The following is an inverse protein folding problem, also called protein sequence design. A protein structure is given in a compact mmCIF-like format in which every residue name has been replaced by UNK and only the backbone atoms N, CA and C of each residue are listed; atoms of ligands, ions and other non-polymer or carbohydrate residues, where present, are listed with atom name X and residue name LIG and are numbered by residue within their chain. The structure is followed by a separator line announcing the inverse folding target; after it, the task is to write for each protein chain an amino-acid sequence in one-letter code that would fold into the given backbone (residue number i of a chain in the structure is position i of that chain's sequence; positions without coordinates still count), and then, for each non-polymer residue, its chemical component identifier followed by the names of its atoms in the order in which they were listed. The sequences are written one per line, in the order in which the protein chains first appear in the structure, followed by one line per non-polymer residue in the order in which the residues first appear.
data_IF_780538556243
#
_entry.id   IF_780538556243
#
_cell.length_a   1.000
_cell.length_b   1.000
_cell.length_c   1.000
_cell.angle_alpha   90.00
_cell.angle_beta   90.00
_cell.angle_gamma   90.00
#
_symmetry.space_group_name_H-M   'P 1'
#
loop_
_entity.id
_entity.type
_entity.pdbx_description
1 polymer ?
#
# COMPACT_ATOMS: atom_id res chain seq x y z
N UNK A 1 6.90 -34.60 17.46
CA UNK A 1 6.50 -34.51 16.55
C UNK A 1 5.00 -34.27 16.85
N UNK A 2 4.69 -32.59 16.78
CA UNK A 2 4.57 -31.60 15.82
C UNK A 2 3.38 -31.11 16.58
N UNK A 3 3.65 -30.11 18.08
CA UNK A 3 2.85 -29.32 18.55
C UNK A 3 3.31 -27.72 18.21
N UNK A 4 3.96 -27.85 17.34
CA UNK A 4 4.60 -26.47 17.19
C UNK A 4 4.12 -25.27 16.55
N UNK A 5 3.31 -26.24 15.63
CA UNK A 5 2.54 -25.62 14.18
C UNK A 5 1.46 -24.04 14.50
N UNK A 6 0.35 -24.72 15.70
CA UNK A 6 -0.89 -24.41 15.93
C UNK A 6 -1.17 -23.47 16.69
N UNK A 7 0.05 -23.09 17.44
CA UNK A 7 0.51 -22.24 18.83
C UNK A 7 0.20 -20.74 17.94
N UNK A 8 0.84 -20.20 16.95
CA UNK A 8 1.33 -19.32 16.46
C UNK A 8 -0.04 -18.79 15.45
N UNK A 9 -0.99 -19.24 15.73
CA UNK A 9 -2.19 -18.48 14.84
C UNK A 9 -3.15 -17.50 15.78
N UNK A 10 -3.08 -17.27 16.71
CA UNK A 10 -3.65 -16.46 17.97
C UNK A 10 -2.71 -15.67 18.87
N UNK A 11 -1.21 -15.58 18.22
CA UNK A 11 -0.54 -14.82 19.56
C UNK A 11 -0.76 -13.62 18.37
N UNK A 12 -1.04 -13.11 17.07
CA UNK A 12 -0.79 -11.90 16.80
C UNK A 12 -2.28 -12.00 15.86
N UNK A 13 -2.44 -10.89 15.73
CA UNK A 13 -3.85 -10.32 14.60
C UNK A 13 -3.40 -9.11 14.30
N UNK A 14 -3.70 -9.59 12.46
CA UNK A 14 -3.17 -8.07 11.99
C UNK A 14 -4.39 -7.30 11.70
N UNK A 15 -4.15 -5.94 11.97
CA UNK A 15 -5.19 -5.04 11.68
C UNK A 15 -4.70 -3.92 10.79
N UNK A 16 -4.83 -4.27 9.42
CA UNK A 16 -4.96 -3.77 8.04
C UNK A 16 -5.77 -2.01 7.49
N UNK A 17 -5.20 -1.24 8.02
CA UNK A 17 -5.89 0.33 7.41
C UNK A 17 -5.97 0.66 6.24
N UNK A 18 -6.46 0.25 5.19
CA UNK A 18 -7.13 0.65 3.78
C UNK A 18 -8.28 1.54 3.56
N UNK A 19 -8.35 2.45 4.36
CA UNK A 19 -10.09 3.08 4.54
C UNK A 19 -9.24 4.54 3.94
N UNK A 20 -7.79 4.63 3.63
CA UNK A 20 -7.58 6.32 2.76
C UNK A 20 -8.63 6.84 1.33
N UNK A 21 -8.53 8.01 1.33
CA UNK A 21 -9.33 8.51 0.38
C UNK A 21 -8.04 8.86 -0.60
N UNK A 22 -7.20 8.48 -0.49
CA UNK A 22 -5.82 8.98 -1.39
C UNK A 22 -6.08 9.99 -2.64
N UNK A 23 -6.92 10.81 -2.27
CA UNK A 23 -7.38 12.53 -2.47
C UNK A 23 -6.01 12.92 -3.50
N UNK A 24 -4.74 12.72 -3.14
CA UNK A 24 -3.46 13.32 -3.79
C UNK A 24 -3.34 12.73 -4.98
N UNK A 25 -3.93 11.55 -5.11
CA UNK A 25 -3.79 10.37 -6.33
C UNK A 25 -4.39 11.29 -7.24
N UNK A 26 -5.56 11.73 -7.24
CA UNK A 26 -6.48 12.10 -8.81
C UNK A 26 -7.31 11.72 -9.20
N UNK A 27 -7.45 11.30 -10.42
CA UNK A 27 -8.07 10.53 -11.03
C UNK A 27 -8.10 8.50 -10.99
N UNK A 28 -6.63 8.63 -10.28
CA UNK A 28 -6.72 7.00 -9.92
C UNK A 28 -7.23 6.88 -9.00
N UNK A 29 -7.85 7.81 -7.79
CA UNK A 29 -8.72 7.40 -6.65
C UNK A 29 -10.04 7.99 -7.11
N UNK A 30 -10.01 8.30 -7.66
CA UNK A 30 -11.99 9.02 -8.14
C UNK A 30 -12.85 7.73 -7.51
N UNK A 31 -12.74 6.38 -8.20
CA UNK A 31 -13.85 5.24 -8.18
C UNK A 31 -13.05 4.31 -7.16
N UNK A 32 -11.94 3.79 -6.81
CA UNK A 32 -11.40 3.05 -6.45
C UNK A 32 -10.53 3.60 -4.42
N UNK A 33 -10.34 2.94 -3.65
CA UNK A 33 -9.73 3.39 -2.52
C UNK A 33 -8.19 3.12 -3.05
N UNK A 34 -7.54 3.75 -2.31
CA UNK A 34 -5.84 3.80 -2.66
C UNK A 34 -5.43 2.48 -2.54
N UNK A 35 -5.60 1.42 -2.04
CA UNK A 35 -5.28 0.45 -1.60
C UNK A 35 -5.28 -0.58 -2.89
N UNK A 36 -6.60 -0.09 -3.63
CA UNK A 36 -6.94 -1.18 -4.98
C UNK A 36 -6.33 -0.69 -5.99
N UNK A 37 -5.54 0.85 -6.22
CA UNK A 37 -4.70 1.35 -7.07
C UNK A 37 -3.44 0.30 -7.91
N UNK A 38 -3.80 -0.33 -8.89
CA UNK A 38 -2.95 -1.23 -10.15
C UNK A 38 -1.54 -0.71 -9.53
N UNK A 39 -0.57 -1.52 -9.73
CA UNK A 39 0.85 -1.05 -9.51
C UNK A 39 1.86 -2.21 -9.98
N UNK A 40 3.10 -1.78 -10.20
CA UNK A 40 4.02 -3.09 -10.47
C UNK A 40 3.32 -4.21 -12.52
N UNK A 41 2.41 -3.82 -12.70
CA UNK A 41 1.73 -4.28 -13.55
C UNK A 41 0.75 -5.41 -13.32
N UNK A 42 0.90 -6.32 -12.65
CA UNK A 42 -0.07 -7.06 -12.54
C UNK A 42 -0.67 -6.90 -10.87
N UNK A 43 -0.26 -6.33 -10.05
CA UNK A 43 -0.26 -5.79 -8.63
C UNK A 43 -1.20 -5.01 -7.98
N UNK A 44 -1.90 -4.95 -6.98
CA UNK A 44 -2.46 -3.71 -6.21
C UNK A 44 -1.61 -3.52 -5.62
N UNK A 45 -1.51 -2.17 -4.62
CA UNK A 45 -0.94 -1.55 -3.75
C UNK A 45 -0.70 -2.35 -2.32
N UNK A 46 -2.42 -2.95 -2.15
CA UNK A 46 -2.32 -3.50 -0.78
C UNK A 46 -1.68 -5.24 -1.10
N UNK A 47 -1.49 -5.89 -1.92
CA UNK A 47 -0.81 -7.07 -2.48
C UNK A 47 0.49 -7.03 -1.54
N UNK A 48 1.15 -6.17 -1.48
CA UNK A 48 2.13 -5.94 -0.65
C UNK A 48 1.92 -6.74 0.26
N UNK A 49 1.64 -6.18 1.39
CA UNK A 49 1.31 -6.04 2.88
C UNK A 49 0.68 -7.20 2.97
N UNK A 50 -0.70 -7.73 2.04
CA UNK A 50 -0.98 -8.88 2.16
C UNK A 50 -0.26 -10.02 2.27
N UNK A 51 0.83 -10.39 1.16
CA UNK A 51 2.13 -11.18 0.78
C UNK A 51 2.98 -10.43 2.38
N UNK A 52 3.12 -9.76 2.59
CA UNK A 52 4.55 -9.75 3.79
C UNK A 52 3.32 -10.31 4.97
N UNK A 53 2.57 -10.21 5.52
CA UNK A 53 1.92 -10.83 6.41
C UNK A 53 1.43 -12.17 6.39
N UNK A 54 1.00 -12.90 5.05
CA UNK A 54 1.38 -14.24 4.60
C UNK A 54 2.58 -15.08 4.92
N UNK A 55 3.52 -14.38 4.35
CA UNK A 55 5.20 -14.61 4.44
C UNK A 55 5.69 -14.64 5.61
N UNK A 56 5.24 -13.60 6.81
CA UNK A 56 5.36 -13.43 7.99
C UNK A 56 4.69 -14.38 8.93
N UNK A 57 3.63 -15.70 8.48
CA UNK A 57 3.20 -16.39 9.31
C UNK A 57 1.64 -16.18 10.04
N UNK A 58 1.11 -14.55 9.21
CA UNK A 58 0.01 -14.23 10.08
C UNK A 58 -0.73 -14.43 9.45
N UNK A 59 -2.30 -15.15 10.11
CA UNK A 59 -2.78 -15.48 9.49
C UNK A 59 -4.57 -14.88 9.80
N UNK A 60 -4.17 -14.31 10.87
CA UNK A 60 -6.08 -13.63 11.60
C UNK A 60 -5.70 -12.59 10.77
N UNK A 61 -6.36 -11.60 10.01
CA UNK A 61 -6.06 -10.33 9.26
C UNK A 61 -7.72 -9.77 9.43
N UNK A 62 -7.85 -8.42 10.18
CA UNK A 62 -8.63 -7.83 9.71
C UNK A 62 -8.64 -6.38 8.98
N UNK A 63 -9.26 -6.09 7.86
CA UNK A 63 -9.25 -5.05 6.87
C UNK A 63 -10.37 -4.11 6.52
N UNK A 64 -9.85 -2.84 7.27
CA UNK A 64 -10.36 -1.35 7.58
C UNK A 64 -10.86 -1.23 6.62
N UNK A 65 -11.85 -1.35 6.00
CA UNK A 65 -12.01 0.00 4.47
C UNK A 65 -13.08 0.45 4.84
N UNK A 66 -13.09 1.57 4.35
CA UNK A 66 -14.38 3.27 4.41
C UNK A 66 -14.78 3.48 3.32
N UNK A 67 -14.11 3.83 1.85
CA UNK A 67 -14.05 4.78 1.04
C UNK A 67 -14.14 3.49 0.02
N UNK A 68 -14.60 3.86 -1.14
CA UNK A 68 -14.83 2.60 -2.51
C UNK A 68 -14.98 1.33 -2.15
N UNK A 69 -15.71 0.81 -1.37
CA UNK A 69 -15.15 -0.92 -0.89
C UNK A 69 -15.27 -1.62 -1.89
N UNK A 70 -16.22 -1.84 -2.40
CA UNK A 70 -16.29 -2.63 -3.98
C UNK A 70 -15.14 -3.06 -4.59
N UNK A 71 -14.34 -2.34 -4.89
CA UNK A 71 -13.28 -3.00 -5.55
C UNK A 71 -12.48 -3.80 -4.82
N UNK A 72 -11.81 -3.03 -3.79
CA UNK A 72 -11.09 -3.82 -3.34
C UNK A 72 -11.59 -5.11 -1.92
N UNK A 73 -12.84 -4.74 -1.56
CA UNK A 73 -13.80 -6.16 -0.96
C UNK A 73 -13.51 -7.27 -2.44
N UNK A 74 -13.70 -7.05 -3.36
CA UNK A 74 -14.27 -8.18 -4.49
C UNK A 74 -12.37 -8.56 -4.78
N UNK A 75 -11.62 -7.77 -4.30
CA UNK A 75 -9.81 -7.96 -4.81
C UNK A 75 -9.66 -8.66 -3.53
N UNK A 76 -9.67 -8.56 -2.43
CA UNK A 76 -9.20 -9.30 -1.06
C UNK A 76 -10.03 -10.59 -1.20
N UNK A 77 -11.45 -10.69 -1.66
CA UNK A 77 -12.32 -11.97 -1.58
C UNK A 77 -11.98 -12.37 -0.15
N UNK A 78 -11.68 -13.99 -0.23
CA UNK A 78 -11.80 -14.65 0.84
C UNK A 78 -10.10 -14.71 1.24
N UNK A 79 -9.14 -14.15 -0.10
CA UNK A 79 -7.62 -13.93 1.00
C UNK A 79 -7.32 -15.17 -0.19
N UNK A 80 -7.84 -16.07 -0.85
CA UNK A 80 -7.20 -16.76 -1.25
C UNK A 80 -5.76 -16.97 -2.03
N UNK A 81 -5.18 -15.72 -2.89
CA UNK A 81 -3.87 -15.56 -3.25
C UNK A 81 -2.92 -15.46 -2.34
N UNK A 82 -3.34 -15.15 -1.55
CA UNK A 82 -2.61 -14.93 -0.06
C UNK A 82 -2.84 -16.31 1.14
N UNK A 83 -3.10 -17.11 0.98
CA UNK A 83 -3.24 -17.93 1.40
C UNK A 83 -4.09 -17.88 3.42
N UNK A 84 -4.79 -16.94 3.03
CA UNK A 84 -5.75 -16.52 4.20
C UNK A 84 -7.04 -16.80 4.28
N UNK A 85 -7.67 -17.63 3.11
CA UNK A 85 -8.98 -18.55 3.13
C UNK A 85 -9.14 -19.24 4.24
N UNK A 86 -8.25 -19.15 5.56
CA UNK A 86 -8.52 -20.08 6.81
C UNK A 86 -9.82 -20.57 7.51
N UNK A 87 -10.06 -21.39 7.78
CA UNK A 87 -11.23 -21.59 8.72
C UNK A 87 -11.17 -20.74 9.86
N UNK A 88 -10.37 -21.18 10.24
CA UNK A 88 -9.95 -20.64 11.49
C UNK A 88 -9.07 -19.32 11.80
N UNK A 89 -9.70 -17.69 11.66
CA UNK A 89 -8.89 -16.56 10.92
C UNK A 89 -9.16 -16.69 10.17
N UNK A 90 -8.10 -16.54 9.07
CA UNK A 90 -8.27 -15.87 7.83
C UNK A 90 -8.29 -14.25 7.91
N UNK A 91 -8.58 -13.71 6.26
CA UNK A 91 -8.86 -12.32 6.20
C UNK A 91 -10.56 -12.58 6.10
N UNK A 92 -10.81 -11.15 6.96
CA UNK A 92 -11.81 -10.37 7.38
C UNK A 92 -12.14 -9.16 6.77
N UNK A 93 -12.96 -8.64 5.93
CA UNK A 93 -13.07 -7.43 4.96
C UNK A 93 -13.98 -6.28 6.53
N UNK A 94 -13.76 -5.11 7.15
CA UNK A 94 -14.06 -4.80 8.66
C UNK A 94 -14.83 -3.32 7.82
N UNK A 95 -15.72 -3.28 7.63
CA UNK A 95 -16.18 -1.93 6.71
C UNK A 95 -17.24 -1.05 8.44
N UNK A 96 -17.76 0.15 8.08
CA UNK A 96 -17.99 0.72 8.93
C UNK A 96 -19.56 0.28 9.31
N UNK A 97 -19.91 0.23 9.82
CA UNK A 97 -21.35 -0.20 10.27
C UNK A 97 -22.56 0.70 10.87
N UNK A 98 -23.93 0.57 10.34
CA UNK A 98 -24.99 1.24 10.82
C UNK A 98 -25.52 1.00 11.91
N UNK A 99 -25.42 1.32 12.79
CA UNK A 99 -26.51 1.06 14.37
C UNK A 99 -27.37 1.77 14.36
N UNK A 100 -28.23 1.71 15.50
CA UNK A 100 -29.48 2.84 16.02
C UNK A 100 -29.25 4.41 15.65
N UNK A 101 -27.80 4.82 15.66
CA UNK A 101 -27.89 6.12 16.04
C UNK A 101 -27.64 6.54 14.69
N UNK A 102 -26.95 5.78 13.57
CA UNK A 102 -26.75 6.60 12.70
C UNK A 102 -25.72 5.38 12.14
N UNK A 103 -25.13 5.74 10.51
CA UNK A 103 -23.96 5.46 9.91
C UNK A 103 -22.37 5.99 10.49
N UNK A 104 -21.78 4.82 11.15
CA UNK A 104 -20.63 5.65 12.20
C UNK A 104 -19.30 5.80 11.21
N UNK A 105 -19.24 6.30 10.66
CA UNK A 105 -17.22 6.33 9.83
C UNK A 105 -16.11 6.07 10.62
N UNK A 106 -15.39 6.13 10.20
CA UNK A 106 -14.12 5.79 11.06
C UNK A 106 -13.23 7.52 11.27
N UNK A 107 -13.16 8.12 12.20
CA UNK A 107 -12.90 9.59 12.54
C UNK A 107 -11.49 9.60 12.15
N UNK A 108 -10.64 8.49 13.28
CA UNK A 108 -8.84 8.75 13.04
C UNK A 108 -8.48 7.18 12.71
N UNK A 109 -7.19 6.66 12.82
CA UNK A 109 -6.66 5.69 12.93
C UNK A 109 -6.98 4.55 13.93
N UNK A 110 -7.02 5.13 15.00
CA UNK A 110 -7.51 4.47 16.18
C UNK A 110 -9.05 4.27 16.31
N UNK A 111 -9.57 5.22 16.28
CA UNK A 111 -11.28 4.92 15.78
C UNK A 111 -11.39 3.64 14.98
N UNK A 112 -10.80 3.42 13.92
CA UNK A 112 -10.82 2.16 13.03
C UNK A 112 -10.71 0.67 14.07
N UNK A 113 -9.78 0.95 15.13
CA UNK A 113 -9.58 -0.26 15.51
C UNK A 113 -10.01 -0.41 16.96
N UNK A 114 -10.94 0.85 17.78
CA UNK A 114 -11.64 0.92 18.71
C UNK A 114 -13.16 0.40 18.04
N UNK A 115 -13.48 0.56 17.37
CA UNK A 115 -15.01 -0.04 16.76
C UNK A 115 -15.15 -1.37 15.86
N UNK A 116 -13.69 -2.02 16.23
CA UNK A 116 -13.30 -3.64 15.78
C UNK A 116 -12.87 -4.03 17.31
N UNK A 117 -12.59 -3.73 18.14
CA UNK A 117 -12.17 -4.31 19.61
C UNK A 117 -12.76 -5.50 19.33
N UNK A 118 -13.98 -5.79 19.13
CA UNK A 118 -14.67 -7.04 19.58
C UNK A 118 -14.41 -8.29 18.49
N UNK A 119 -14.13 -7.99 17.29
CA UNK A 119 -13.23 -8.92 16.12
C UNK A 119 -11.69 -9.57 16.62
N UNK A 120 -11.01 -8.10 17.52
CA UNK A 120 -10.03 -8.83 17.64
C UNK A 120 -9.92 -9.60 19.34
N UNK A 121 -11.01 -8.99 20.60
CA UNK A 121 -11.12 -9.98 21.44
C UNK A 121 -11.36 -10.83 21.23
N UNK A 122 -12.53 -11.49 19.91
CA UNK A 122 -12.38 -13.05 19.82
C UNK A 122 -11.47 -14.18 19.35
N UNK A 123 -10.16 -13.62 19.11
CA UNK A 123 -8.81 -13.98 18.47
C UNK A 123 -8.35 -14.58 19.89
N UNK A 124 -8.54 -13.71 21.53
CA UNK A 124 -7.55 -12.96 22.33
C UNK A 124 -5.92 -12.95 22.49
N UNK A 125 -5.43 -12.53 21.38
CA UNK A 125 -4.40 -12.11 21.05
C UNK A 125 -3.46 -11.41 21.88
N UNK A 126 -1.79 -12.33 22.17
CA UNK A 126 -1.10 -11.31 22.88
C UNK A 126 -0.97 -10.07 22.29
N UNK A 127 -0.73 -10.13 21.07
CA UNK A 127 0.33 -8.74 19.93
C UNK A 127 -0.90 -8.21 19.02
N UNK A 128 -1.06 -7.13 18.99
CA UNK A 128 -1.74 -6.48 17.78
C UNK A 128 -0.65 -5.48 16.94
N UNK A 129 -0.73 -6.17 15.78
CA UNK A 129 -0.04 -5.92 14.62
C UNK A 129 -1.13 -5.09 13.77
N UNK A 130 -0.38 -3.75 13.49
CA UNK A 130 -1.49 -2.38 12.78
C UNK A 130 -0.34 -2.03 11.83
N UNK A 131 -1.13 -2.10 10.32
CA UNK A 131 -0.68 -1.98 8.88
C UNK A 131 -1.29 -0.62 8.08
N UNK A 132 -0.20 -0.15 7.78
CA UNK A 132 -1.14 0.82 6.61
C UNK A 132 -1.23 -0.61 5.08
N UNK A 133 -2.13 -0.14 4.41
CA UNK A 133 -2.31 -1.19 3.14
C UNK A 133 -1.99 -0.46 1.90
N UNK A 134 -1.33 0.98 1.87
CA UNK A 134 -0.99 1.92 1.02
C UNK A 134 0.36 2.05 0.92
N UNK A 135 0.88 1.60 1.18
CA UNK A 135 2.56 1.33 1.30
C UNK A 135 3.29 0.22 0.13
N UNK A 136 4.58 0.44 -0.44
CA UNK A 136 5.26 -0.79 -1.19
C UNK A 136 6.16 -1.04 -0.70
N UNK A 137 6.33 -2.05 0.05
CA UNK A 137 7.64 -3.01 0.82
C UNK A 137 7.75 -4.09 0.92
N UNK A 138 8.74 -4.72 1.34
CA UNK A 138 8.89 -5.96 1.79
C UNK A 138 9.29 -6.60 3.38
N UNK A 139 8.46 -7.18 3.74
CA UNK A 139 8.84 -6.81 5.52
C UNK A 139 8.28 -8.20 6.11
N UNK A 140 9.31 -8.87 6.70
CA UNK A 140 9.07 -9.51 7.74
C UNK A 140 9.00 -9.79 9.03
N UNK A 141 7.51 -9.36 9.59
CA UNK A 141 6.88 -9.24 10.48
C UNK A 141 7.31 -9.84 11.80
N UNK A 142 8.29 -11.14 11.45
CA UNK A 142 8.17 -11.78 12.94
C UNK A 142 9.74 -11.38 13.39
N UNK A 143 10.51 -10.45 12.61
CA UNK A 143 11.47 -10.16 13.10
C UNK A 143 11.46 -8.83 13.90
N UNK A 144 10.23 -8.47 13.41
CA UNK A 144 10.07 -7.22 14.72
C UNK A 144 9.68 -7.38 15.83
N UNK A 145 7.67 -8.68 15.56
CA UNK A 145 7.70 -8.94 16.67
C UNK A 145 8.76 -9.59 17.58
N UNK A 146 10.13 -10.20 17.19
CA UNK A 146 10.83 -11.27 17.80
C UNK A 146 11.67 -9.77 18.73
N UNK A 147 12.25 -8.95 18.39
CA UNK A 147 12.59 -7.34 18.81
C UNK A 147 11.10 -6.95 19.30
N UNK A 148 10.26 -6.99 19.24
CA UNK A 148 9.23 -6.33 20.57
C UNK A 148 9.53 -7.28 21.95
N UNK A 149 9.05 -8.51 21.60
CA UNK A 149 9.72 -9.32 22.58
C UNK A 149 11.31 -9.06 23.09
N UNK A 150 12.05 -9.17 22.77
CA UNK A 150 13.01 -8.75 22.95
C UNK A 150 13.35 -7.70 24.23
N UNK A 151 12.89 -6.48 23.54
CA UNK A 151 13.09 -5.16 24.38
C UNK A 151 11.77 -5.13 26.01
N UNK A 152 10.81 -6.13 26.01
CA UNK A 152 9.45 -6.40 26.76
C UNK A 152 8.78 -4.88 26.31
N UNK A 153 8.74 -4.40 25.15
CA UNK A 153 7.70 -3.51 24.94
C UNK A 153 6.46 -3.45 24.94
N UNK A 154 6.25 -1.42 25.45
CA UNK A 154 4.52 -2.12 25.24
C UNK A 154 3.93 -2.02 23.80
N UNK A 155 4.77 -0.92 22.72
CA UNK A 155 4.66 -0.57 21.61
C UNK A 155 5.85 -1.03 20.90
N UNK A 156 6.05 -1.30 19.65
CA UNK A 156 7.09 -1.14 18.99
C UNK A 156 6.70 -0.11 17.41
N UNK A 157 7.41 0.61 17.11
CA UNK A 157 6.82 1.27 15.89
C UNK A 157 7.88 1.27 14.84
N UNK A 158 7.52 0.54 13.66
CA UNK A 158 8.98 0.69 12.36
C UNK A 158 8.89 1.72 12.01
N UNK A 159 10.18 2.23 12.02
CA UNK A 159 10.80 3.13 11.29
C UNK A 159 12.19 3.08 10.39
N UNK A 160 11.78 4.47 9.23
CA UNK A 160 13.15 4.19 8.03
C UNK A 160 13.38 5.40 8.00
N UNK A 161 14.74 6.11 7.69
CA UNK A 161 15.64 6.82 7.63
C UNK A 161 14.68 7.27 6.04
N UNK A 162 14.43 8.77 5.87
CA UNK A 162 14.37 9.34 4.94
C UNK A 162 15.21 10.50 4.57
N UNK A 163 14.67 11.17 3.49
CA UNK A 163 15.66 12.58 3.10
C UNK A 163 14.74 13.94 4.00
N UNK A 164 15.46 14.26 4.99
CA UNK A 164 15.04 15.49 5.65
C UNK A 164 14.21 16.20 5.12
N UNK A 165 14.27 16.70 4.00
CA UNK A 165 13.02 17.55 2.83
C UNK A 165 12.06 17.26 2.69
N UNK A 166 11.64 15.48 2.78
CA UNK A 166 10.48 14.75 3.33
C UNK A 166 10.19 14.65 4.55
N UNK A 167 11.24 14.41 5.50
CA UNK A 167 10.13 14.24 6.77
C UNK A 167 9.53 15.03 7.16
N UNK A 168 9.05 16.34 7.09
CA UNK A 168 7.78 16.68 8.09
C UNK A 168 6.22 16.38 6.78
N UNK A 169 6.31 15.15 6.23
CA UNK A 169 5.40 14.61 5.57
C UNK A 169 5.07 13.12 6.89
N UNK A 170 5.74 13.10 7.38
CA UNK A 170 5.55 11.57 8.28
C UNK A 170 5.73 12.19 9.44
N UNK A 171 5.05 11.20 10.66
CA UNK A 171 5.57 11.05 12.10
C UNK A 171 7.04 11.05 12.30
N UNK A 172 7.72 11.74 13.00
CA UNK A 172 9.11 11.69 13.06
C UNK A 172 9.12 11.36 14.80
N UNK A 173 10.35 10.05 14.96
CA UNK A 173 10.16 9.77 16.22
C UNK A 173 11.94 10.02 16.20
N UNK A 174 11.90 10.52 17.76
CA UNK A 174 13.22 11.10 18.41
C UNK A 174 13.83 9.40 19.50
N UNK A 175 14.57 9.33 19.49
CA UNK A 175 15.27 7.92 20.44
C UNK A 175 16.10 7.77 21.09
N UNK A 176 16.65 7.34 22.37
CA UNK A 176 17.65 6.90 23.07
C UNK A 176 18.80 6.08 22.25
N UNK A 177 19.97 6.02 22.54
CA UNK A 177 21.01 4.95 21.42
C UNK A 177 20.26 3.50 21.74
N UNK A 178 19.31 3.00 22.77
CA UNK A 178 18.88 1.69 22.66
C UNK A 178 17.91 1.79 21.91
N UNK A 179 17.36 2.77 21.16
CA UNK A 179 16.00 2.70 20.52
C UNK A 179 14.84 3.25 20.96
N UNK A 180 15.17 3.51 22.56
CA UNK A 180 13.75 3.80 23.19
C UNK A 180 13.82 5.25 22.47
N UNK A 181 12.35 5.23 22.35
CA UNK A 181 11.58 6.23 21.95
C UNK A 181 10.62 7.51 23.49
N UNK A 182 11.16 8.66 23.05
CA UNK A 182 11.09 9.70 24.03
C UNK A 182 10.13 10.61 23.83
N UNK A 183 10.17 10.89 22.31
CA UNK A 183 9.12 11.91 21.73
C UNK A 183 8.97 11.05 20.03
N UNK A 184 7.51 11.56 19.87
CA UNK A 184 7.14 11.52 18.69
C UNK A 184 6.25 13.11 18.42
N UNK A 185 6.61 13.31 17.17
CA UNK A 185 5.84 14.59 16.41
C UNK A 185 5.49 14.29 15.21
N UNK A 186 4.33 14.07 15.22
CA UNK A 186 3.37 13.93 13.95
C UNK A 186 3.39 15.13 12.90
N UNK A 187 3.80 14.58 11.57
CA UNK A 187 4.37 15.81 10.25
C UNK A 187 4.72 17.18 11.12
N UNK A 188 5.71 16.99 11.80
CA UNK A 188 6.16 18.32 12.22
C UNK A 188 6.52 19.31 10.78
N UNK A 189 6.33 21.08 10.98
CA UNK A 189 6.91 21.53 9.65
C UNK A 189 8.70 21.41 9.72
N UNK A 190 9.18 21.57 11.25
CA UNK A 190 10.43 21.36 11.79
C UNK A 190 10.55 20.38 11.96
N UNK A 191 11.27 19.13 11.43
CA UNK A 191 11.75 17.85 12.43
C UNK A 191 12.64 17.79 12.68
N UNK A 192 13.39 17.56 14.01
CA UNK A 192 14.79 17.46 14.47
C UNK A 192 15.10 16.14 13.94
N UNK A 193 14.57 15.34 13.01
CA UNK A 193 15.79 14.25 12.44
C UNK A 193 14.87 13.54 11.53
N UNK A 194 15.17 12.33 10.60
CA UNK A 194 14.97 11.86 9.93
C UNK A 194 14.37 10.62 9.66
N UNK A 195 13.92 10.25 11.23
CA UNK A 195 13.68 9.18 11.47
C UNK A 195 12.37 8.82 11.29
N UNK A 196 11.59 8.41 10.50
CA UNK A 196 9.96 8.13 9.82
C UNK A 196 9.58 7.29 10.37
N UNK A 197 8.14 7.52 10.86
CA UNK A 197 7.09 5.77 11.25
C UNK A 197 6.71 5.32 9.97
N UNK A 198 6.73 4.15 9.41
CA UNK A 198 6.51 3.70 8.26
C UNK A 198 5.01 3.52 8.59
N UNK A 199 4.34 3.90 9.72
CA UNK A 199 2.81 3.27 10.26
C UNK A 199 2.64 2.21 9.96
N UNK A 200 3.40 1.22 11.05
CA UNK A 200 3.65 -0.01 11.05
C UNK A 200 3.97 -0.21 12.31
N UNK A 201 2.91 -1.06 13.13
CA UNK A 201 2.57 -1.18 15.01
C UNK A 201 2.90 -2.36 15.51
N UNK A 202 3.65 -2.38 16.53
CA UNK A 202 3.15 -3.85 17.20
C UNK A 202 2.79 -3.33 18.50
N UNK A 203 1.84 -3.57 19.02
CA UNK A 203 1.30 -3.71 20.62
C UNK A 203 0.95 -4.90 21.32
N UNK A 204 1.21 -4.41 22.54
CA UNK A 204 0.43 -5.80 23.74
C UNK A 204 -0.32 -5.32 23.54
N UNK A 205 -1.59 -6.03 22.98
CA UNK A 205 -3.30 -6.26 22.82
C UNK A 205 -3.70 -5.54 24.28
N UNK A 206 -3.84 -6.08 25.12
CA UNK A 206 -4.20 -5.65 26.57
C UNK A 206 -4.19 -3.76 26.87
N UNK A 207 -2.67 -3.92 26.61
CA UNK A 207 -2.05 -2.65 26.95
C UNK A 207 -2.68 -1.44 26.05
N UNK A 208 -3.23 -1.55 24.82
CA UNK A 208 -3.07 -1.18 23.92
C UNK A 208 -5.25 -0.59 23.91
N UNK A 209 -5.60 -1.83 24.18
CA UNK A 209 -6.99 -1.94 24.33
C UNK A 209 -7.57 -0.92 25.41
N UNK A 210 -7.15 -0.70 26.68
CA UNK A 210 -7.13 0.09 27.47
C UNK A 210 -6.72 1.63 26.76
N UNK A 211 -5.86 2.34 26.24
CA UNK A 211 -6.01 2.87 25.57
C UNK A 211 -7.19 3.39 24.71
N UNK A 212 -6.88 2.67 23.84
CA UNK A 212 -8.40 2.97 22.96
C UNK A 212 -9.79 2.95 23.39
N UNK A 213 -10.42 2.25 25.01
CA UNK A 213 -11.53 2.39 25.66
C UNK A 213 -11.66 3.80 26.15
N UNK A 214 -10.41 4.43 26.40
CA UNK A 214 -10.23 5.48 27.31
C UNK A 214 -10.56 6.72 26.36
N UNK A 215 -9.29 6.72 24.99
CA UNK A 215 -9.46 7.52 23.94
C UNK A 215 -10.95 7.73 23.63
N UNK A 216 -11.92 6.47 23.11
CA UNK A 216 -13.30 6.83 22.91
C UNK A 216 -14.03 7.84 23.57
N UNK A 217 -13.57 7.89 24.72
CA UNK A 217 -14.60 8.56 25.99
C UNK A 217 -13.95 10.22 25.84
N UNK A 218 -13.04 10.37 24.93
CA UNK A 218 -12.01 11.52 25.16
C UNK A 218 -12.40 12.97 23.62
N UNK A 219 -13.73 13.47 23.94
CA UNK A 219 -13.80 14.65 22.84
C UNK A 219 -13.29 15.30 22.56
N UNK A 220 -11.63 15.31 22.98
CA UNK A 220 -10.97 16.58 22.38
C UNK A 220 -9.61 15.74 21.29
N UNK A 221 -9.72 14.23 21.38
CA UNK A 221 -9.36 13.07 20.80
C UNK A 221 -9.90 13.51 19.37
N UNK A 222 -8.43 13.02 18.33
CA UNK A 222 -8.59 13.21 16.61
C UNK A 222 -9.02 11.74 16.59
N UNK A 223 -8.60 10.74 17.51
CA UNK A 223 -8.86 9.55 17.48
C UNK A 223 -7.46 8.53 16.96
N UNK A 224 -6.62 9.30 16.88
CA UNK A 224 -5.86 8.88 15.65
C UNK A 224 -4.66 8.39 16.41
N UNK A 225 -3.55 7.28 16.28
CA UNK A 225 -2.69 6.75 16.41
C UNK A 225 -1.00 7.70 17.18
N UNK A 226 -1.18 8.72 16.08
CA UNK A 226 -0.03 9.93 15.97
C UNK A 226 -0.33 11.12 16.64
N UNK A 227 -1.38 11.24 16.70
CA UNK A 227 -1.67 12.50 16.99
C UNK A 227 -2.19 12.39 19.10
N UNK A 228 -2.81 11.23 19.30
CA UNK A 228 -3.26 10.73 20.39
C UNK A 228 -2.53 9.44 21.02
N UNK A 229 -3.30 8.38 20.65
CA UNK A 229 -2.93 7.18 21.54
C UNK A 229 -1.21 6.68 22.23
N UNK A 230 0.04 7.42 20.71
CA UNK A 230 1.37 7.34 21.34
C UNK A 230 1.61 8.01 21.51
N UNK A 231 1.27 9.30 21.89
CA UNK A 231 1.74 10.38 22.86
C UNK A 231 1.36 10.37 24.40
N UNK A 232 0.14 9.69 24.50
CA UNK A 232 -0.62 9.07 25.70
C UNK A 232 0.43 8.12 26.45
N UNK A 233 0.65 7.22 25.56
CA UNK A 233 1.36 6.17 26.29
C UNK A 233 2.37 6.57 26.66
N UNK A 234 3.52 7.62 25.85
CA UNK A 234 4.68 8.19 26.18
C UNK A 234 4.50 8.86 27.47
N UNK A 235 3.37 10.23 27.45
CA UNK A 235 3.01 10.58 28.88
C UNK A 235 2.95 10.12 30.14
N UNK A 236 2.59 8.77 29.59
CA UNK A 236 2.31 7.50 30.76
C UNK A 236 3.45 6.70 31.10
N UNK A 237 4.46 7.20 30.45
CA UNK A 237 6.13 6.20 30.66
C UNK A 237 6.20 4.65 29.93
N UNK A 238 5.05 4.77 29.40
CA UNK A 238 4.98 3.22 28.80
C UNK A 238 6.19 2.69 28.08
N UNK A 239 6.40 1.57 27.54
CA UNK A 239 8.21 1.21 27.11
C UNK A 239 7.90 1.06 25.41
N UNK A 240 7.97 2.26 24.72
CA UNK A 240 7.93 2.25 23.07
C UNK A 240 9.50 2.23 22.83
N UNK A 241 9.35 1.39 21.87
CA UNK A 241 10.74 1.36 20.92
C UNK A 241 10.57 1.19 19.44
N UNK A 242 11.48 2.24 18.24
CA UNK A 242 11.75 2.33 17.44
C UNK A 242 12.38 0.84 16.33
N UNK A 243 11.85 0.36 15.89
CA UNK A 243 12.34 -0.79 15.13
C UNK A 243 12.77 -0.18 13.41
N UNK A 244 14.05 -0.62 13.51
CA UNK A 244 14.42 0.32 12.45
C UNK A 244 14.41 -1.12 11.04
N UNK A 245 13.82 -0.72 10.29
CA UNK A 245 13.72 -1.39 8.39
C UNK A 245 14.61 -1.22 7.96
N UNK A 246 14.66 -2.06 7.44
CA UNK A 246 15.95 -1.83 6.15
C UNK A 246 15.92 -2.49 4.78
N UNK A 247 15.59 -1.66 3.73
CA UNK A 247 14.94 -2.53 2.74
C UNK A 247 13.96 -1.28 1.79
N UNK A 248 13.43 -1.40 0.59
CA UNK A 248 12.59 -0.15 -0.11
C UNK A 248 11.58 -0.47 0.88
N UNK A 249 11.20 0.84 0.64
CA UNK A 249 9.84 1.23 1.30
C UNK A 249 9.56 2.99 0.43
N UNK A 250 8.08 2.32 -0.26
CA UNK A 250 8.04 4.42 -0.20
C UNK A 250 5.91 3.93 0.00
N UNK A 251 5.97 5.34 -0.07
CA UNK A 251 5.03 5.94 0.51
C UNK A 251 4.37 6.66 -0.88
N UNK A 252 3.09 5.73 -1.72
CA UNK A 252 2.68 6.31 -2.97
C UNK A 252 1.58 7.04 -3.30
N UNK A 253 1.59 8.01 -1.91
CA UNK A 253 0.47 8.89 -1.89
C UNK A 253 0.45 10.32 -3.02
N UNK A 254 1.18 10.32 -3.75
CA UNK A 254 0.50 11.20 -5.26
C UNK A 254 1.29 10.53 -5.81
N UNK A 255 0.78 11.60 -7.40
CA UNK A 255 0.92 11.23 -9.00
C UNK A 255 2.60 10.71 -8.73
N UNK A 256 3.21 11.60 -8.34
CA UNK A 256 4.55 11.86 -8.90
C UNK A 256 5.53 10.13 -8.08
N UNK A 257 5.03 10.35 -6.73
CA UNK A 257 5.83 9.28 -6.15
C UNK A 257 4.96 8.04 -6.44
N UNK A 258 3.98 7.80 -7.06
CA UNK A 258 3.29 6.54 -7.44
C UNK A 258 4.09 6.40 -8.81
N UNK A 259 4.17 7.43 -9.71
CA UNK A 259 5.20 7.04 -10.74
C UNK A 259 6.20 6.38 -10.69
N UNK A 260 7.06 6.98 -10.09
CA UNK A 260 8.17 6.81 -9.39
C UNK A 260 8.60 5.43 -8.68
N UNK A 261 8.07 4.86 -8.26
CA UNK A 261 7.70 3.91 -7.25
C UNK A 261 7.58 2.42 -7.72
N UNK A 262 6.80 2.49 -9.64
CA UNK A 262 6.55 2.03 -10.62
C UNK A 262 8.04 2.15 -11.71
N UNK A 263 8.73 3.12 -11.75
CA UNK A 263 9.97 3.14 -12.58
C UNK A 263 10.88 2.63 -11.36
N UNK A 264 10.68 2.76 -10.08
CA UNK A 264 12.15 2.46 -9.34
C UNK A 264 12.11 0.74 -9.70
N UNK A 265 11.12 0.20 -9.99
CA UNK A 265 11.13 -1.89 -10.34
C UNK A 265 11.91 -2.10 -11.39
N UNK A 266 12.35 -0.94 -12.43
CA UNK A 266 12.48 -0.96 -13.73
C UNK A 266 14.24 -1.06 -13.14
N UNK A 267 14.71 -0.62 -11.83
CA UNK A 267 16.04 -0.31 -11.73
C UNK A 267 16.82 -1.36 -11.45
N UNK A 268 18.05 -1.74 -11.23
CA UNK A 268 18.70 -3.72 -11.36
C UNK A 268 18.56 -4.13 -9.99
N UNK A 269 18.78 -2.96 -8.93
CA UNK A 269 18.99 -3.10 -7.45
C UNK A 269 17.88 -3.55 -7.20
N UNK A 270 16.01 -3.39 -7.83
CA UNK A 270 15.17 -3.21 -7.12
C UNK A 270 14.10 -4.58 -8.02
N UNK A 271 15.07 -4.93 -8.88
CA UNK A 271 14.44 -6.13 -9.83
C UNK A 271 13.73 -7.00 -8.75
N UNK A 272 14.92 -7.51 -7.95
CA UNK A 272 14.33 -8.67 -6.49
C UNK A 272 13.15 -8.55 -5.94
N UNK A 273 12.35 -7.41 -6.06
CA UNK A 273 11.48 -7.03 -5.00
C UNK A 273 9.91 -7.61 -5.92
N UNK A 274 10.01 -7.55 -7.10
CA UNK A 274 8.97 -8.95 -7.94
C UNK A 274 9.22 -10.01 -7.55
N UNK A 275 10.28 -10.47 -7.62
CA UNK A 275 10.73 -11.43 -8.55
C UNK A 275 11.56 -12.20 -7.32
N UNK A 276 11.97 -11.74 -5.76
CA UNK A 276 12.26 -12.49 -5.03
C UNK A 276 11.37 -14.30 -4.60
N UNK A 277 11.92 -15.28 -4.89
CA UNK A 277 11.71 -16.60 -4.76
C UNK A 277 11.41 -17.10 -3.05
N UNK A 278 12.33 -15.89 -2.09
CA UNK A 278 12.40 -16.96 -0.77
C UNK A 278 11.46 -15.42 -0.01
N UNK A 279 10.80 -14.39 -0.83
CA UNK A 279 9.42 -13.33 -0.18
C UNK A 279 8.55 -13.11 -1.20
N UNK A 280 7.99 -13.98 -1.66
CA UNK A 280 7.18 -13.84 -3.17
C UNK A 280 6.30 -12.65 -2.46
N UNK A 281 5.73 -11.84 -3.90
CA UNK A 281 4.66 -10.86 -3.56
C UNK A 281 3.58 -11.77 -4.41
N UNK A 282 2.37 -11.85 -3.58
CA UNK A 282 0.99 -12.61 -4.28
C UNK A 282 0.30 -11.31 -4.87
N UNK A 283 -0.77 -12.31 -5.82
CA UNK A 283 -1.79 -11.15 -6.50
C UNK A 283 -2.59 -12.39 -6.61
N UNK A 284 -3.79 -12.07 -7.47
CA UNK A 284 -4.63 -12.63 -8.52
C UNK A 284 -4.13 -13.51 -9.34
N UNK A 285 -3.79 -14.42 -9.93
CA UNK A 285 -3.54 -14.99 -11.71
C UNK A 285 -4.79 -14.83 -12.51
N UNK A 286 -4.29 -13.99 -13.08
CA UNK A 286 -5.05 -13.77 -14.49
C UNK A 286 -4.90 -14.73 -15.49
N UNK A 287 -6.14 -15.80 -15.95
CA UNK A 287 -5.51 -16.76 -17.02
C UNK A 287 -5.15 -16.10 -18.15
N UNK A 288 -4.54 -15.77 -18.16
CA UNK A 288 -4.15 -14.78 -19.48
C UNK A 288 -3.35 -15.46 -20.52
N UNK A 289 -3.26 -15.24 -22.17
CA UNK A 289 -2.45 -15.92 -23.18
C UNK A 289 -0.78 -15.24 -22.74
N UNK A 290 0.14 -15.75 -23.07
CA UNK A 290 1.79 -15.04 -23.22
C UNK A 290 1.88 -13.34 -23.86
N UNK A 291 2.80 -12.58 -23.47
CA UNK A 291 2.26 -11.26 -24.49
C UNK A 291 2.81 -11.78 -25.81
N UNK A 292 2.40 -10.88 -26.92
CA UNK A 292 2.66 -10.94 -28.32
C UNK A 292 3.71 -9.90 -28.54
N UNK A 293 5.20 -9.75 -28.84
CA UNK A 293 5.67 -8.67 -29.50
C UNK A 293 5.75 -9.22 -30.98
N UNK A 294 5.31 -8.39 -31.88
CA UNK A 294 5.52 -7.81 -33.08
C UNK A 294 6.89 -7.87 -33.65
N UNK A 295 7.43 -8.53 -35.24
CA UNK A 295 8.88 -8.49 -35.81
C UNK A 295 9.21 -6.70 -35.93
N UNK A 296 8.52 -5.76 -35.47
CA UNK A 296 9.02 -4.51 -35.93
C UNK A 296 9.13 -3.94 -34.48
N UNK A 297 8.75 -4.51 -33.63
CA UNK A 297 8.58 -3.81 -32.18
C UNK A 297 10.04 -4.04 -31.32
N UNK A 298 9.90 -2.83 -30.30
CA UNK A 298 11.42 -2.91 -29.80
C UNK A 298 10.85 -2.65 -28.41
N UNK A 299 11.30 -3.29 -27.18
CA UNK A 299 11.00 -3.44 -25.99
C UNK A 299 12.73 -3.50 -25.40
N UNK A 300 12.79 -2.55 -24.34
CA UNK A 300 13.94 -2.01 -23.66
C UNK A 300 13.73 -1.48 -22.07
N UNK A 301 14.42 -2.08 -21.05
CA UNK A 301 14.36 -2.03 -19.60
C UNK A 301 12.80 -1.60 -19.13
N UNK A 302 11.77 -2.61 -19.82
CA UNK A 302 10.33 -2.37 -19.19
C UNK A 302 9.60 -3.63 -18.90
N UNK A 303 8.78 -3.49 -18.34
CA UNK A 303 7.44 -4.66 -17.51
C UNK A 303 6.62 -4.49 -18.08
N UNK A 304 6.75 -6.00 -19.08
CA UNK A 304 5.06 -6.01 -20.08
C UNK A 304 4.39 -7.09 -19.77
N UNK A 305 3.12 -7.16 -18.95
CA UNK A 305 2.71 -8.42 -18.30
C UNK A 305 1.42 -9.20 -19.51
N UNK A 306 1.43 -10.39 -19.45
CA UNK A 306 0.36 -10.94 -20.05
C UNK A 306 -0.51 -10.57 -20.71
N UNK A 307 -1.05 -11.20 -22.35
CA UNK A 307 -2.20 -10.81 -22.78
C UNK A 307 -2.26 -9.60 -23.56
N UNK A 308 -0.73 -8.81 -23.31
CA UNK A 308 -0.30 -7.51 -24.38
C UNK A 308 -0.03 -7.75 -25.44
N UNK A 309 -0.33 -6.63 -26.78
CA UNK A 309 0.39 -7.13 -27.97
C UNK A 309 1.40 -6.01 -28.36
N UNK A 310 2.25 -5.79 -28.51
CA UNK A 310 3.05 -4.75 -28.88
C UNK A 310 3.42 -4.90 -30.08
N UNK A 311 3.34 -3.90 -30.80
CA UNK A 311 3.67 -3.29 -32.41
C UNK A 311 4.39 -2.10 -32.42
N UNK A 312 4.80 -1.58 -31.68
CA UNK A 312 5.41 -0.16 -30.87
C UNK A 312 6.66 -1.03 -30.85
N UNK A 313 7.14 0.58 -29.77
CA UNK A 313 8.46 0.88 -29.18
C UNK A 313 8.37 1.41 -27.70
N UNK A 314 8.62 0.06 -27.27
CA UNK A 314 8.17 0.56 -25.34
C UNK A 314 9.59 0.81 -24.80
N UNK A 315 9.99 1.97 -24.21
CA UNK A 315 11.21 2.03 -23.40
C UNK A 315 10.77 2.10 -22.22
N UNK A 316 11.66 1.63 -21.07
CA UNK A 316 11.82 2.29 -19.70
C UNK A 316 9.85 2.40 -19.00
N UNK A 317 9.11 1.73 -19.39
CA UNK A 317 8.32 1.75 -18.72
C UNK A 317 7.65 0.43 -18.62
N UNK A 318 6.16 0.67 -17.46
CA UNK A 318 5.40 -0.19 -17.05
C UNK A 318 4.02 -0.52 -17.97
N UNK A 319 4.10 -1.40 -18.72
CA UNK A 319 2.71 -2.43 -19.33
C UNK A 319 1.87 -3.07 -18.73
N UNK A 320 0.66 -3.12 -17.94
CA UNK A 320 -0.21 -3.54 -17.45
C UNK A 320 -1.02 -4.96 -18.44
N UNK A 321 -1.60 -5.54 -17.91
CA UNK A 321 -2.47 -7.11 -18.68
C UNK A 321 -3.46 -6.34 -19.80
N UNK A 322 -3.03 -7.07 -20.94
CA UNK A 322 -4.03 -7.01 -22.29
C UNK A 322 -3.77 -5.36 -22.77
N UNK A 323 -2.62 -5.16 -22.49
CA UNK A 323 -1.96 -3.71 -23.11
C UNK A 323 -2.11 -3.75 -24.61
N UNK A 324 -2.32 -3.15 -25.37
CA UNK A 324 -1.85 -3.39 -26.89
C UNK A 324 -1.25 -1.32 -27.47
N UNK A 325 0.39 -1.69 -27.65
CA UNK A 325 0.45 -1.05 -28.29
C UNK A 325 1.25 -0.61 -30.01
N UNK A 326 0.37 0.53 -31.02
CA UNK A 326 0.15 0.57 -32.26
C UNK A 326 1.50 -0.08 -32.91
N UNK A 327 1.65 0.23 -34.25
CA UNK A 327 2.59 0.11 -34.90
C UNK A 327 3.48 1.54 -35.09
N UNK A 328 4.50 1.68 -35.38
CA UNK A 328 4.97 3.38 -34.89
C UNK A 328 4.58 3.66 -33.79
N UNK A 329 4.25 3.42 -32.62
CA UNK A 329 4.12 3.87 -31.39
C UNK A 329 5.34 4.24 -30.61
N UNK A 330 5.53 5.46 -30.04
CA UNK A 330 6.63 5.32 -29.07
C UNK A 330 6.37 5.44 -27.52
N UNK A 331 6.42 4.14 -26.41
CA UNK A 331 6.12 4.82 -25.24
C UNK A 331 7.37 4.42 -24.34
N UNK A 332 7.29 5.82 -23.58
CA UNK A 332 8.32 6.27 -22.96
C UNK A 332 8.24 7.01 -21.66
N UNK A 333 9.02 5.80 -20.41
CA UNK A 333 8.66 6.29 -19.17
C UNK A 333 7.04 6.42 -18.34
N UNK A 334 6.27 5.75 -18.77
CA UNK A 334 5.11 5.43 -19.12
C UNK A 334 4.84 4.60 -18.54
N UNK A 335 3.82 4.84 -17.22
CA UNK A 335 2.41 3.47 -17.07
C UNK A 335 1.52 3.19 -18.06
N UNK A 336 1.03 2.17 -18.22
CA UNK A 336 -0.11 2.03 -18.87
C UNK A 336 -0.73 0.73 -18.34
N UNK A 337 -2.29 0.99 -17.84
CA UNK A 337 -3.01 0.84 -16.96
C UNK A 337 -3.63 -0.75 -17.97
N UNK A 338 -4.35 -1.53 -17.26
CA UNK A 338 -5.08 -2.99 -17.55
C UNK A 338 -6.10 -2.43 -19.02
N UNK A 339 -5.85 -2.95 -20.27
CA UNK A 339 -7.05 -3.14 -21.11
C UNK A 339 -6.69 -1.84 -21.87
N UNK A 340 -5.86 -0.86 -22.22
CA UNK A 340 -5.64 0.22 -22.66
C UNK A 340 -5.04 -0.66 -24.10
N UNK A 341 -5.73 0.53 -24.96
CA UNK A 341 -5.19 0.40 -26.69
C UNK A 341 -4.46 1.78 -26.97
N UNK A 342 -3.30 1.65 -27.40
CA UNK A 342 -2.38 2.80 -27.52
C UNK A 342 -2.65 2.64 -29.06
N UNK A 343 -2.92 3.27 -29.91
CA UNK A 343 -2.91 3.51 -31.24
C UNK A 343 -1.47 3.56 -32.04
N UNK A 344 -1.85 3.56 -33.66
CA UNK A 344 -0.25 4.10 -34.28
C UNK A 344 0.10 5.12 -34.54
N UNK A 345 1.28 5.26 -34.65
CA UNK A 345 2.29 6.14 -34.71
C UNK A 345 2.24 7.73 -32.92
N UNK A 346 1.35 7.08 -32.29
CA UNK A 346 1.13 8.22 -31.11
C UNK A 346 2.43 8.00 -30.58
N UNK A 347 3.01 9.08 -29.32
CA UNK A 347 4.19 9.36 -28.64
C UNK A 347 3.21 9.43 -27.47
N UNK A 348 4.22 8.45 -26.44
CA UNK A 348 3.44 8.62 -24.69
C UNK A 348 4.83 8.54 -23.95
N UNK A 349 4.65 9.81 -23.10
CA UNK A 349 5.91 9.95 -22.82
C UNK A 349 5.69 10.91 -21.49
N UNK A 350 6.67 10.05 -20.38
CA UNK A 350 6.36 10.73 -18.48
C UNK A 350 4.74 10.50 -18.50
N UNK A 351 4.24 9.84 -18.39
CA UNK A 351 2.52 9.33 -18.30
C UNK A 351 1.76 8.41 -17.78
N UNK A 352 1.03 8.38 -17.27
CA UNK A 352 0.03 7.37 -16.45
C UNK A 352 -1.07 7.70 -17.49
N UNK A 353 -1.40 6.20 -18.46
CA UNK A 353 -2.95 6.31 -18.87
C UNK A 353 -3.58 5.13 -18.09
N UNK A 354 -4.87 5.62 -17.64
CA UNK A 354 -5.35 4.82 -17.18
C UNK A 354 -6.39 3.42 -18.00
N UNK A 355 -6.87 2.80 -16.94
CA UNK A 355 -7.35 1.54 -17.71
C UNK A 355 -8.66 1.43 -18.57
N UNK A 356 -9.00 0.55 -19.30
CA UNK A 356 -10.07 0.57 -20.60
C UNK A 356 -9.74 1.97 -21.37
N UNK A 357 -8.75 2.86 -21.83
CA UNK A 357 -8.66 3.44 -22.40
C UNK A 357 -8.00 3.28 -24.18
N UNK A 358 -9.03 3.89 -25.00
CA UNK A 358 -8.77 3.74 -26.30
C UNK A 358 -7.64 5.15 -26.75
N UNK A 359 -6.57 5.08 -26.98
CA UNK A 359 -5.79 6.22 -27.40
C UNK A 359 -5.72 6.29 -29.11
N UNK A 360 -6.56 7.32 -29.46
CA UNK A 360 -6.55 7.29 -31.56
C UNK A 360 -4.82 7.18 -31.69
N UNK A 361 -4.80 7.06 -33.19
CA UNK A 361 -3.45 7.19 -34.23
C UNK A 361 -3.02 8.60 -34.11
N UNK A 362 -1.92 8.58 -33.68
CA UNK A 362 -1.21 9.90 -34.17
C UNK A 362 -1.09 10.90 -33.05
N UNK A 363 -2.20 10.54 -31.93
CA UNK A 363 -1.79 11.49 -30.56
C UNK A 363 -0.71 11.55 -29.89
N UNK A 364 -0.40 12.61 -29.42
CA UNK A 364 0.59 12.94 -28.44
C UNK A 364 0.56 13.28 -27.04
N UNK A 365 0.47 12.57 -26.15
CA UNK A 365 0.73 12.82 -24.98
C UNK A 365 2.13 13.14 -24.65
N UNK A 366 3.13 14.05 -23.93
CA UNK A 366 4.23 14.13 -23.80
C UNK A 366 4.30 14.96 -22.35
N UNK A 367 4.49 14.39 -21.39
CA UNK A 367 4.58 14.93 -19.82
C UNK A 367 6.28 15.00 -19.18
N UNK A 368 7.20 15.43 -20.57
CA UNK A 368 8.77 15.97 -20.22
C UNK A 368 8.67 17.27 -19.81
N UNK A 369 8.17 18.09 -19.96
CA UNK A 369 7.80 19.23 -19.94
C UNK A 369 7.45 19.15 -18.52
N UNK A 370 6.58 18.52 -17.76
CA UNK A 370 5.70 18.82 -16.47
C UNK A 370 6.44 18.59 -15.19
N UNK A 371 6.14 18.99 -14.01
CA UNK A 371 7.07 18.76 -12.82
C UNK A 371 6.65 17.52 -12.61
N UNK A 372 5.34 17.20 -13.12
CA UNK A 372 4.49 15.44 -12.53
C UNK A 372 4.48 14.87 -13.78
N UNK A 373 4.41 13.56 -13.82
CA UNK A 373 3.96 13.17 -14.92
C UNK A 373 2.51 13.13 -15.64
N UNK A 374 1.78 13.09 -16.43
CA UNK A 374 0.27 13.35 -16.91
C UNK A 374 -0.42 12.15 -16.82
N UNK A 375 -1.66 12.55 -16.14
CA UNK A 375 -2.24 11.38 -15.76
C UNK A 375 -3.52 11.77 -16.79
N UNK A 376 -3.59 10.63 -17.58
CA UNK A 376 -5.01 10.40 -18.99
C UNK A 376 -5.90 9.42 -18.58
N UNK A 377 -7.27 10.10 -17.86
CA UNK A 377 -8.30 9.45 -18.00
C UNK A 377 -9.47 9.36 -18.25
N UNK A 378 -10.53 9.02 -18.15
CA UNK A 378 -12.05 8.82 -18.90
C UNK A 378 -12.29 10.58 -18.96
N UNK A 379 -11.71 11.47 -17.92
CA UNK A 379 -12.45 12.46 -17.34
C UNK A 379 -11.45 13.45 -18.81
N UNK A 380 -10.12 13.27 -18.62
CA UNK A 380 -9.73 14.36 -19.73
C UNK A 380 -9.04 13.62 -20.98
N UNK A 381 -9.70 12.42 -21.16
CA UNK A 381 -8.48 11.55 -22.86
C UNK A 381 -8.95 12.87 -23.98
N UNK A 382 -10.22 13.10 -23.81
CA UNK A 382 -10.56 14.44 -24.50
C UNK A 382 -10.02 15.61 -25.48
N UNK A 383 -9.19 15.76 -24.31
CA UNK A 383 -8.34 17.17 -24.17
C UNK A 383 -7.01 16.60 -25.24
N UNK A 384 -6.89 15.15 -25.49
CA UNK A 384 -5.69 14.78 -26.02
C UNK A 384 -5.67 14.31 -27.40
N UNK A 385 -7.24 13.40 -28.02
CA UNK A 385 -7.76 13.23 -28.72
C UNK A 385 -8.79 14.14 -30.08
N UNK A 386 -8.70 15.35 -29.74
CA UNK A 386 -9.15 16.62 -30.54
C UNK A 386 -10.64 16.26 -30.48
N UNK A 387 -11.42 15.56 -29.51
CA UNK A 387 -12.75 15.41 -29.02
C UNK A 387 -13.44 14.48 -30.21
N UNK A 388 -12.44 13.59 -30.60
CA UNK A 388 -13.28 12.11 -31.29
C UNK A 388 -12.83 11.23 -30.37
N UNK A 389 -13.55 10.83 -29.30
CA UNK A 389 -14.10 9.46 -28.45
C UNK A 389 -14.78 9.09 -28.53
#
# INVERSE_FOLDING_TARGET
MDEVGDIMSNEVVGMLLAGGKGTRLGQLTKNIAKPAVPFGGKYRIIDFTLSNLSNSNISTVGVLVQYAPLMLNRHIGLGKPWSLDKQDGGVSVLAPFANQEGASWFEGTADAITKNIHFIDQYDPEYLLILSGDHIYQMDYQQMLDFHKEKQADATISVIEVPIEEASRFGILNTEEDLKIYEFDEKPQHPKNNLASMGIYIFNWKVLREYLIADEQDTQSEHDFGNDIIPKMLDANKLLYAYRFEGYWKDVGTIQSYWEANMDLLEEDLKELLNSKSWPTYSHEENLPPQYVGAHANIDNSLVCPGSFIFGHVDHSVLFSEVTVGEGAVVQDAIIHPKTVIGKACTIRKAIIMDNLIIPDGVTIDGTKEQEPIVVGPKNIHEFTGGHA
#
